data_IF_091990543437
#
_entry.id   IF_091990543437
#
_cell.length_a   1.000
_cell.length_b   1.000
_cell.length_c   1.000
_cell.angle_alpha   90.00
_cell.angle_beta   90.00
_cell.angle_gamma   90.00
#
_symmetry.space_group_name_H-M   'P 1'
#
loop_
_entity.id
_entity.type
_entity.pdbx_description
1 polymer ?
#
# COMPACT_ATOMS: atom_id res chain seq x y z
N UNK A 1 27.85 -38.16 21.26
CA UNK A 1 28.06 -36.77 20.86
C UNK A 1 27.64 -36.31 19.93
N UNK A 2 26.56 -35.19 19.94
CA UNK A 2 26.02 -34.84 18.98
C UNK A 2 25.96 -33.15 19.48
N UNK A 3 25.91 -32.69 18.89
CA UNK A 3 26.49 -30.85 19.74
C UNK A 3 24.68 -30.56 19.54
N UNK A 4 23.72 -29.56 21.02
CA UNK A 4 22.81 -29.07 20.86
C UNK A 4 23.68 -27.71 21.12
N UNK A 5 23.63 -27.15 20.09
CA UNK A 5 24.37 -25.46 19.85
C UNK A 5 22.73 -24.53 20.60
N UNK A 6 23.09 -23.65 21.38
CA UNK A 6 22.39 -23.37 22.60
C UNK A 6 21.19 -22.24 21.90
N UNK A 7 20.11 -22.16 22.13
CA UNK A 7 19.11 -21.35 21.98
C UNK A 7 19.83 -19.84 21.97
N UNK A 8 20.15 -19.20 20.89
CA UNK A 8 20.28 -17.76 21.14
C UNK A 8 19.05 -16.90 21.42
N UNK A 9 19.87 -16.40 22.52
CA UNK A 9 19.35 -14.91 22.89
C UNK A 9 17.55 -14.63 23.11
N UNK A 10 16.85 -15.39 24.48
CA UNK A 10 15.81 -14.71 24.58
C UNK A 10 16.23 -13.36 25.38
N UNK A 11 16.28 -12.25 25.05
CA UNK A 11 16.22 -10.90 25.26
C UNK A 11 14.98 -10.78 24.69
N UNK A 12 14.16 -11.01 25.87
CA UNK A 12 12.28 -10.96 25.88
C UNK A 12 11.92 -9.25 24.64
N UNK A 13 11.39 -10.06 22.98
CA UNK A 13 11.48 -8.50 22.35
C UNK A 13 10.72 -7.14 23.04
N UNK A 14 10.83 -6.32 22.98
CA UNK A 14 9.92 -5.11 23.04
C UNK A 14 8.89 -5.10 21.89
N UNK A 15 7.56 -5.37 22.46
CA UNK A 15 6.65 -4.79 21.18
C UNK A 15 6.88 -2.80 21.21
N UNK A 16 7.27 -2.89 20.11
CA UNK A 16 7.14 -1.30 19.83
C UNK A 16 5.63 -0.52 19.59
N UNK A 17 5.28 0.86 19.65
CA UNK A 17 4.33 1.83 19.70
C UNK A 17 4.66 2.77 18.56
N UNK A 18 4.00 2.75 17.67
CA UNK A 18 3.94 4.36 16.72
C UNK A 18 2.60 4.69 16.66
N UNK A 19 2.02 5.96 15.48
CA UNK A 19 0.96 6.24 15.45
C UNK A 19 0.81 6.07 14.13
N UNK A 20 -0.15 5.54 13.57
CA UNK A 20 -0.62 5.08 12.30
C UNK A 20 -1.41 6.69 11.48
N UNK A 21 -1.35 6.15 10.03
CA UNK A 21 -1.92 7.35 9.66
C UNK A 21 -3.19 7.67 10.12
N UNK A 22 -3.95 7.68 10.97
CA UNK A 22 -5.17 8.45 11.49
C UNK A 22 -4.88 8.37 13.00
N UNK A 23 -3.61 9.32 12.89
CA UNK A 23 -2.98 9.57 14.42
C UNK A 23 -2.94 8.42 15.71
N UNK A 24 -3.10 7.21 16.13
CA UNK A 24 -3.79 6.76 16.58
C UNK A 24 -2.29 6.03 17.11
N UNK A 25 -2.40 5.40 18.63
CA UNK A 25 -1.35 4.64 19.00
C UNK A 25 -1.34 2.99 18.40
N UNK A 26 -0.60 2.37 18.00
CA UNK A 26 -0.14 0.96 17.18
C UNK A 26 0.33 -0.16 18.12
N UNK A 27 0.69 -0.98 18.65
CA UNK A 27 1.56 -1.90 18.98
C UNK A 27 1.63 -2.95 17.59
N UNK A 28 3.04 -3.07 17.52
CA UNK A 28 3.89 -3.83 16.87
C UNK A 28 5.13 -4.72 17.17
N UNK A 29 6.06 -5.11 16.09
CA UNK A 29 7.15 -5.77 16.82
C UNK A 29 7.92 -5.69 15.22
N UNK A 30 9.47 -5.47 15.70
CA UNK A 30 10.30 -5.71 14.61
C UNK A 30 10.52 -7.06 14.19
N UNK A 31 10.68 -6.98 12.81
CA UNK A 31 11.21 -8.52 12.11
C UNK A 31 11.68 -8.22 10.96
N UNK A 32 12.70 -8.54 10.86
CA UNK A 32 13.41 -8.64 10.02
C UNK A 32 13.44 -6.87 9.03
N UNK A 33 13.94 -6.20 10.45
CA UNK A 33 13.68 -4.33 10.04
C UNK A 33 12.38 -3.78 9.75
N UNK A 34 11.62 -4.64 9.73
CA UNK A 34 10.24 -4.16 9.58
C UNK A 34 9.19 -4.21 10.55
N UNK A 35 8.28 -3.10 10.63
CA UNK A 35 7.41 -3.08 11.79
C UNK A 35 6.23 -3.69 11.48
N UNK A 36 6.14 -5.00 12.13
CA UNK A 36 4.82 -5.78 12.02
C UNK A 36 3.62 -5.39 13.02
N UNK A 37 2.91 -4.89 12.32
CA UNK A 37 1.82 -4.88 13.43
C UNK A 37 -0.08 -5.78 13.05
N UNK A 38 0.44 -6.37 12.25
CA UNK A 38 -0.46 -7.46 12.04
C UNK A 38 0.33 -8.99 11.46
N UNK A 39 0.34 -9.62 12.30
CA UNK A 39 1.02 -11.15 11.92
C UNK A 39 0.44 -12.03 11.39
N UNK A 40 -1.17 -12.04 11.25
CA UNK A 40 -1.72 -12.58 10.15
C UNK A 40 -0.87 -12.26 8.71
N UNK A 41 -0.89 -10.75 8.41
CA UNK A 41 -0.95 -10.43 6.94
C UNK A 41 1.12 -10.88 6.65
N UNK A 42 2.02 -10.82 5.77
CA UNK A 42 3.17 -10.16 4.97
C UNK A 42 3.10 -9.09 5.49
N UNK A 43 4.37 -8.84 5.44
CA UNK A 43 4.58 -7.14 5.27
C UNK A 43 4.37 -6.18 4.63
N UNK A 44 3.98 -6.69 3.08
CA UNK A 44 3.48 -5.84 2.18
C UNK A 44 1.98 -5.77 2.29
N UNK A 45 1.23 -6.30 3.34
CA UNK A 45 -0.32 -6.05 3.71
C UNK A 45 -1.23 -7.34 2.35
N UNK A 46 -0.17 -7.78 1.48
CA UNK A 46 -0.82 -8.30 -0.09
C UNK A 46 -1.36 -9.94 0.79
N UNK A 47 -0.68 -10.51 1.60
CA UNK A 47 -1.32 -12.11 1.71
C UNK A 47 -1.57 -12.21 3.09
N UNK A 48 -2.34 -13.70 3.65
CA UNK A 48 -2.07 -13.89 4.61
C UNK A 48 -0.76 -14.96 4.92
N UNK A 49 -0.50 -14.92 6.53
CA UNK A 49 0.75 -16.01 6.83
C UNK A 49 0.66 -15.79 8.02
N UNK A 50 1.05 -17.28 8.19
CA UNK A 50 0.86 -17.87 9.39
C UNK A 50 1.77 -17.33 10.42
N UNK A 51 0.86 -16.62 11.66
CA UNK A 51 1.42 -16.08 12.31
C UNK A 51 3.06 -16.64 13.40
N UNK A 52 3.05 -18.07 13.05
CA UNK A 52 4.24 -18.97 13.65
C UNK A 52 5.10 -18.70 12.99
N UNK A 53 5.51 -17.84 11.52
CA UNK A 53 6.75 -17.18 10.97
C UNK A 53 7.01 -16.16 11.90
N UNK A 54 5.81 -15.68 12.82
CA UNK A 54 6.74 -14.34 13.80
C UNK A 54 7.03 -14.94 15.06
N UNK A 55 6.75 -16.37 14.94
CA UNK A 55 7.10 -16.50 16.24
C UNK A 55 5.92 -16.39 17.29
N UNK A 56 4.43 -16.64 16.89
CA UNK A 56 3.27 -16.76 17.71
C UNK A 56 3.28 -18.09 18.06
N UNK A 57 2.79 -19.02 18.76
CA UNK A 57 1.90 -20.18 19.38
C UNK A 57 0.39 -20.02 19.33
N UNK A 58 0.00 -21.12 18.93
CA UNK A 58 -1.54 -21.49 19.59
C UNK A 58 -1.29 -21.91 20.95
N UNK A 59 -2.30 -21.53 21.49
CA UNK A 59 -2.39 -21.14 22.99
C UNK A 59 -4.43 -21.63 22.99
N UNK A 60 -4.99 -22.73 24.04
CA UNK A 60 -5.83 -22.78 24.21
C UNK A 60 -6.80 -21.93 25.35
N UNK A 61 -8.18 -21.73 25.52
CA UNK A 61 -8.38 -21.13 26.42
C UNK A 61 -9.97 -21.43 26.90
N UNK A 62 -10.01 -21.50 27.74
CA UNK A 62 -11.65 -21.71 28.20
C UNK A 62 -12.68 -22.19 27.31
N UNK A 63 -13.83 -22.89 27.17
CA UNK A 63 -14.83 -22.86 26.28
C UNK A 63 -14.22 -23.38 24.79
N UNK A 64 -13.29 -23.57 24.80
CA UNK A 64 -12.83 -24.60 23.42
C UNK A 64 -12.05 -23.13 22.44
N UNK A 65 -11.78 -22.32 22.66
CA UNK A 65 -11.46 -21.01 22.40
C UNK A 65 -10.05 -21.23 22.22
N UNK A 66 -9.35 -20.58 21.06
CA UNK A 66 -8.01 -20.95 20.46
C UNK A 66 -7.58 -19.00 20.28
N UNK A 67 -6.46 -19.08 20.52
CA UNK A 67 -5.76 -17.32 20.01
C UNK A 67 -4.25 -17.63 19.85
N UNK A 68 -3.76 -16.94 18.68
CA UNK A 68 -2.08 -16.93 18.55
C UNK A 68 -1.80 -15.88 19.07
N UNK A 69 -0.73 -16.43 19.78
CA UNK A 69 0.00 -15.57 21.16
C UNK A 69 1.31 -15.54 21.00
N UNK A 70 2.11 -14.09 21.21
CA UNK A 70 3.14 -13.82 21.71
C UNK A 70 3.49 -13.30 22.64
N UNK A 71 4.74 -13.63 23.62
CA UNK A 71 4.65 -12.70 24.81
C UNK A 71 6.04 -11.67 24.34
N UNK A 72 5.88 -10.61 24.80
CA UNK A 72 6.73 -9.43 24.88
C UNK A 72 7.11 -9.27 26.30
N UNK A 73 8.35 -8.32 26.39
CA UNK A 73 8.77 -8.01 28.08
C UNK A 73 7.62 -6.62 28.86
N UNK A 74 7.26 -6.37 27.64
CA UNK A 74 5.91 -5.30 28.12
C UNK A 74 4.62 -5.78 27.53
N UNK A 75 3.98 -6.74 27.48
CA UNK A 75 2.31 -7.31 27.15
C UNK A 75 3.00 -8.63 25.99
N UNK A 76 1.81 -8.95 26.02
CA UNK A 76 1.25 -10.36 25.33
C UNK A 76 0.00 -9.72 23.64
N UNK A 77 0.78 -9.89 22.51
CA UNK A 77 0.34 -9.98 21.78
C UNK A 77 -1.08 -11.35 21.69
N UNK A 78 -2.44 -10.81 21.02
CA UNK A 78 -3.39 -11.91 20.62
C UNK A 78 -3.66 -11.36 19.39
N UNK A 79 -3.39 -12.62 18.60
CA UNK A 79 -4.26 -13.05 17.20
C UNK A 79 -5.62 -14.07 17.08
N UNK A 80 -6.62 -13.24 16.70
CA UNK A 80 -7.87 -14.32 16.86
C UNK A 80 -8.94 -14.09 15.70
N UNK A 81 -9.33 -15.00 15.08
CA UNK A 81 -10.10 -15.31 14.27
C UNK A 81 -11.27 -14.46 14.65
N UNK A 82 -12.38 -14.41 13.88
CA UNK A 82 -14.09 -13.33 14.35
C UNK A 82 -14.42 -14.68 15.26
N UNK A 83 -14.78 -15.91 14.56
CA UNK A 83 -15.06 -17.02 15.47
C UNK A 83 -14.56 -17.54 17.23
N UNK A 84 -13.28 -16.78 17.55
CA UNK A 84 -12.44 -17.26 18.72
C UNK A 84 -12.68 -18.88 18.42
N UNK A 85 -12.07 -19.35 17.88
CA UNK A 85 -12.90 -21.14 18.01
C UNK A 85 -11.27 -22.11 16.88
N UNK A 86 -11.08 -20.99 15.79
CA UNK A 86 -9.89 -22.22 14.88
C UNK A 86 -8.73 -20.65 15.11
N UNK A 87 -7.58 -21.49 15.30
CA UNK A 87 -6.42 -21.22 14.78
C UNK A 87 -6.05 -20.94 13.55
N UNK A 88 -7.23 -21.44 12.32
CA UNK A 88 -7.14 -21.21 11.58
C UNK A 88 -7.34 -19.58 11.29
N UNK A 89 -6.96 -19.30 10.31
CA UNK A 89 -6.79 -17.52 9.76
C UNK A 89 -7.48 -17.68 8.47
N UNK A 90 -7.91 -17.03 7.83
CA UNK A 90 -8.70 -17.34 6.20
C UNK A 90 -8.74 -15.86 5.75
N UNK A 91 -8.30 -15.72 4.36
CA UNK A 91 -8.53 -14.52 3.62
C UNK A 91 -10.15 -14.06 3.96
N UNK A 92 -11.17 -14.58 4.14
CA UNK A 92 -12.42 -14.24 3.83
C UNK A 92 -12.71 -13.59 5.39
N UNK A 93 -11.75 -13.58 6.48
CA UNK A 93 -12.48 -13.38 7.68
C UNK A 93 -11.57 -12.41 8.34
N UNK A 94 -11.43 -10.64 9.11
CA UNK A 94 -10.53 -10.43 9.43
C UNK A 94 -10.30 -10.34 10.72
N UNK A 95 -9.07 -10.62 10.47
CA UNK A 95 -8.40 -11.00 11.79
C UNK A 95 -8.20 -10.15 13.06
N UNK A 96 -8.19 -10.45 14.54
CA UNK A 96 -8.27 -9.49 15.19
C UNK A 96 -6.98 -9.39 16.21
N UNK A 97 -6.46 -8.30 16.19
CA UNK A 97 -4.78 -8.10 16.81
C UNK A 97 -4.76 -7.88 17.95
N UNK A 98 -4.84 -8.01 19.14
CA UNK A 98 -5.01 -7.19 20.67
C UNK A 98 -3.57 -7.04 21.15
N UNK A 99 -3.03 -6.01 21.62
CA UNK A 99 -2.02 -6.11 22.47
C UNK A 99 -2.41 -5.78 24.07
N UNK A 100 -2.01 -6.63 24.91
CA UNK A 100 -2.33 -6.47 26.93
C UNK A 100 -0.95 -6.40 27.44
N UNK A 101 -1.21 -5.26 28.07
CA UNK A 101 -0.05 -5.28 29.41
C UNK A 101 0.37 -6.22 29.99
N UNK A 102 1.61 -6.60 30.91
CA UNK A 102 1.47 -7.77 31.97
C UNK A 102 0.36 -7.78 33.24
N UNK A 103 0.08 -6.50 33.49
CA UNK A 103 -0.82 -6.19 34.80
C UNK A 103 -2.44 -6.48 33.81
N UNK A 104 -2.72 -7.01 32.33
CA UNK A 104 -4.09 -7.36 31.98
C UNK A 104 -4.61 -5.72 31.29
N UNK A 105 -4.11 -4.69 31.37
CA UNK A 105 -5.02 -3.68 30.80
C UNK A 105 -4.30 -3.60 28.96
N UNK A 106 -5.67 -4.48 28.76
CA UNK A 106 -6.32 -3.85 26.86
C UNK A 106 -5.33 -2.50 26.11
N UNK A 107 -4.48 -2.73 25.78
CA UNK A 107 -3.81 -1.28 25.13
C UNK A 107 -4.02 -1.09 23.53
N UNK A 108 -4.28 -2.32 23.07
CA UNK A 108 -4.61 -2.21 21.24
C UNK A 108 -6.29 -3.70 21.51
N UNK A 109 -6.63 -2.94 20.51
CA UNK A 109 -7.59 -3.80 19.14
C UNK A 109 -8.12 -3.50 18.29
N UNK A 110 -8.06 -4.48 17.77
CA UNK A 110 -8.42 -4.31 16.04
C UNK A 110 -9.67 -4.52 15.73
N UNK A 111 -10.52 -4.77 17.01
CA UNK A 111 -12.21 -5.22 16.53
C UNK A 111 -12.32 -3.79 16.68
N UNK A 112 -12.09 -2.82 17.12
CA UNK A 112 -12.02 -1.27 17.39
C UNK A 112 -12.06 -0.62 16.11
N UNK A 113 -11.20 -1.44 15.30
CA UNK A 113 -10.88 -1.20 13.40
C UNK A 113 -11.76 -1.91 12.52
N UNK A 114 -12.51 -2.94 13.03
CA UNK A 114 -13.55 -4.03 12.40
C UNK A 114 -14.56 -2.89 11.23
N UNK A 115 -14.69 -1.79 11.53
CA UNK A 115 -15.16 -0.84 11.02
C UNK A 115 -14.95 -0.61 9.18
N UNK A 116 -13.71 -1.37 8.76
CA UNK A 116 -13.23 -2.23 8.00
C UNK A 116 -12.73 -3.59 7.53
N UNK A 117 -13.63 -4.85 7.73
CA UNK A 117 -13.40 -5.81 6.49
C UNK A 117 -12.37 -4.64 5.73
N UNK A 118 -11.04 -5.26 5.30
CA UNK A 118 -10.31 -5.43 4.31
C UNK A 118 -11.49 -5.57 2.72
N UNK A 119 -12.24 -4.68 2.29
CA UNK A 119 -13.02 -5.09 1.26
C UNK A 119 -12.07 -5.56 0.54
N UNK A 120 -12.56 -6.63 -0.40
CA UNK A 120 -11.88 -7.43 -1.05
C UNK A 120 -11.70 -6.41 -1.97
N UNK A 121 -10.01 -5.94 -2.55
CA UNK A 121 -9.91 -4.85 -3.98
C UNK A 121 -10.54 -5.24 -4.66
N UNK A 122 -11.70 -3.88 -4.72
CA UNK A 122 -12.73 -3.18 -5.73
C UNK A 122 -11.48 -2.81 -7.19
N UNK A 123 -11.76 -3.79 -7.69
CA UNK A 123 -10.85 -3.26 -9.54
C UNK A 123 -11.69 -2.41 -10.15
N UNK A 124 -11.37 -1.28 -10.65
CA UNK A 124 -12.14 -0.74 -11.62
C UNK A 124 -10.73 -0.21 -12.46
N UNK A 125 -11.22 -0.57 -13.64
CA UNK A 125 -10.61 -0.16 -14.63
C UNK A 125 -10.84 1.54 -15.35
N UNK A 126 -10.16 2.80 -14.88
CA UNK A 126 -10.29 4.13 -15.33
C UNK A 126 -9.49 4.19 -16.47
N UNK A 127 -10.60 4.95 -17.55
CA UNK A 127 -9.67 5.14 -18.85
C UNK A 127 -9.82 6.69 -18.22
N UNK A 128 -8.41 7.39 -18.80
CA UNK A 128 -8.39 8.92 -18.51
C UNK A 128 -7.91 9.12 -20.14
N UNK A 129 -8.23 10.72 -20.33
CA UNK A 129 -7.90 10.98 -21.53
C UNK A 129 -7.10 12.21 -21.14
N UNK A 130 -5.92 12.05 -21.53
CA UNK A 130 -4.87 13.52 -21.07
C UNK A 130 -4.74 14.66 -22.60
N UNK A 131 -4.85 15.58 -22.33
CA UNK A 131 -4.54 16.39 -23.87
C UNK A 131 -3.16 17.31 -22.70
N UNK A 132 -1.98 17.10 -23.32
CA UNK A 132 -1.18 18.00 -23.29
C UNK A 132 -0.31 18.92 -24.02
N UNK A 133 -0.17 20.16 -24.24
CA UNK A 133 0.55 20.81 -25.58
C UNK A 133 2.13 20.93 -24.61
N UNK A 134 3.01 20.42 -25.60
CA UNK A 134 4.28 20.68 -25.34
C UNK A 134 5.17 21.34 -25.74
N UNK A 135 6.08 22.30 -25.46
CA UNK A 135 7.24 23.02 -26.19
C UNK A 135 8.25 21.89 -26.84
N UNK A 136 8.45 21.73 -27.90
CA UNK A 136 8.68 20.68 -29.04
C UNK A 136 10.64 21.27 -28.42
N UNK A 137 10.86 22.20 -27.89
CA UNK A 137 12.48 22.49 -28.34
C UNK A 137 13.47 22.01 -28.95
N UNK A 138 12.80 22.07 -29.97
CA UNK A 138 13.69 21.39 -31.08
C UNK A 138 13.36 20.27 -31.57
N UNK A 139 12.94 19.22 -30.41
CA UNK A 139 12.98 18.05 -30.56
C UNK A 139 11.88 17.48 -31.91
N UNK A 140 11.20 16.43 -32.12
CA UNK A 140 10.39 15.79 -33.28
C UNK A 140 9.08 15.64 -32.00
N UNK A 141 7.81 15.95 -32.76
CA UNK A 141 6.27 15.41 -32.13
C UNK A 141 6.58 13.59 -31.69
N UNK A 142 6.76 12.68 -32.28
CA UNK A 142 7.19 11.65 -31.72
C UNK A 142 7.97 11.60 -30.48
N UNK A 143 9.17 12.00 -30.66
CA UNK A 143 9.77 12.19 -29.43
C UNK A 143 9.21 12.92 -27.97
N UNK A 144 8.45 13.52 -28.44
CA UNK A 144 8.25 14.83 -27.63
C UNK A 144 6.71 13.77 -26.67
N UNK A 145 6.05 13.37 -27.64
CA UNK A 145 5.39 12.06 -26.82
C UNK A 145 5.68 10.98 -26.35
N UNK A 146 7.03 10.70 -26.41
CA UNK A 146 7.71 9.32 -25.75
C UNK A 146 7.86 9.54 -24.71
N UNK A 147 8.06 11.60 -24.93
CA UNK A 147 8.75 11.97 -23.46
C UNK A 147 7.83 12.09 -21.90
N UNK A 148 6.59 12.74 -22.86
CA UNK A 148 5.22 12.88 -22.49
C UNK A 148 5.06 11.30 -21.41
N UNK A 149 4.57 10.09 -22.59
CA UNK A 149 4.46 8.94 -22.04
C UNK A 149 5.19 8.12 -20.81
N UNK A 150 6.72 8.11 -21.17
CA UNK A 150 7.70 8.23 -20.09
C UNK A 150 7.49 8.62 -18.74
N UNK A 151 7.21 10.16 -18.70
CA UNK A 151 7.10 10.98 -17.80
C UNK A 151 5.67 10.94 -16.87
N UNK A 152 4.57 10.88 -17.43
CA UNK A 152 3.28 9.88 -16.70
C UNK A 152 3.38 8.55 -16.79
N UNK A 153 4.10 7.62 -16.84
CA UNK A 153 4.36 6.45 -16.66
C UNK A 153 5.05 6.00 -15.65
N UNK A 154 6.01 7.10 -15.49
CA UNK A 154 6.44 7.14 -14.60
C UNK A 154 5.91 7.68 -12.97
N UNK A 155 5.21 8.66 -13.40
CA UNK A 155 4.18 9.27 -11.98
C UNK A 155 3.55 8.52 -11.51
N UNK A 156 3.06 7.76 -12.61
CA UNK A 156 2.13 6.08 -12.38
C UNK A 156 2.50 5.35 -11.14
N UNK A 157 3.89 5.26 -11.79
CA UNK A 157 4.04 4.08 -11.02
C UNK A 157 5.17 4.29 -9.75
N UNK A 158 5.63 5.68 -9.92
CA UNK A 158 6.18 6.33 -8.26
C UNK A 158 4.91 6.76 -7.43
N UNK A 159 3.56 6.83 -7.74
CA UNK A 159 2.76 6.47 -6.73
C UNK A 159 1.74 7.79 -6.39
N UNK A 160 3.12 9.02 -7.80
CA UNK A 160 2.80 10.53 -6.75
C UNK A 160 1.03 10.85 -7.53
N UNK A 161 0.00 10.53 -8.11
CA UNK A 161 -1.28 10.59 -8.58
C UNK A 161 -2.15 10.04 -7.36
N UNK A 162 -1.48 9.22 -6.38
CA UNK A 162 -2.28 8.52 -5.31
C UNK A 162 -3.04 9.19 -4.51
N UNK A 163 -3.88 9.68 -4.01
CA UNK A 163 -4.64 10.65 -3.27
C UNK A 163 -4.52 9.92 -1.86
N UNK A 164 -4.41 8.76 -1.77
CA UNK A 164 -4.85 8.35 -0.29
C UNK A 164 -6.27 7.29 -0.87
N UNK A 165 -6.90 7.46 -1.36
CA UNK A 165 -8.53 7.18 -2.03
C UNK A 165 -8.39 5.92 -2.90
N UNK A 166 -7.26 5.95 -3.72
CA UNK A 166 -7.17 5.54 -4.82
C UNK A 166 -5.83 4.71 -5.29
N UNK A 167 -5.03 3.25 -5.15
CA UNK A 167 -4.19 2.95 -5.65
C UNK A 167 -4.26 2.77 -6.91
N UNK A 168 -2.99 2.66 -7.49
CA UNK A 168 -2.99 2.38 -9.05
C UNK A 168 -2.40 0.91 -9.07
N UNK A 169 -2.92 -0.32 -9.56
CA UNK A 169 -2.03 -1.45 -9.19
C UNK A 169 -1.17 -1.51 -11.27
N UNK A 170 -1.68 -1.04 -11.96
CA UNK A 170 -1.72 -1.22 -13.33
C UNK A 170 -1.87 -0.12 -14.36
N UNK A 171 -0.78 0.14 -15.23
CA UNK A 171 -1.33 0.80 -16.10
C UNK A 171 -0.53 0.14 -17.50
N UNK A 172 -1.08 1.24 -18.32
CA UNK A 172 -1.15 0.98 -19.69
C UNK A 172 -1.54 1.87 -20.81
N UNK A 173 -0.79 1.88 -22.02
CA UNK A 173 -1.27 3.16 -22.69
C UNK A 173 -2.23 2.62 -23.85
N UNK A 174 -2.83 2.86 -24.48
CA UNK A 174 -4.14 1.68 -25.26
C UNK A 174 -4.43 2.62 -26.32
N UNK A 175 -4.25 4.10 -26.66
CA UNK A 175 -4.06 5.17 -27.44
C UNK A 175 -3.25 6.71 -27.41
N UNK A 176 -2.29 6.28 -28.53
CA UNK A 176 -1.03 7.62 -28.70
C UNK A 176 -1.31 8.13 -29.48
N UNK A 177 -1.73 9.94 -29.75
CA UNK A 177 -2.07 9.76 -31.06
C UNK A 177 -1.00 11.09 -30.63
N UNK A 178 -0.10 11.55 -31.90
CA UNK A 178 0.37 13.19 -32.29
C UNK A 178 -0.51 13.64 -33.04
N UNK A 179 -1.46 14.51 -32.20
CA UNK A 179 -2.22 15.92 -33.28
C UNK A 179 -1.71 16.68 -33.25
N UNK A 180 -1.15 17.35 -34.53
CA UNK A 180 0.28 18.21 -35.07
C UNK A 180 -0.77 18.75 -35.34
N UNK A 181 -0.92 20.03 -34.39
CA UNK A 181 -1.41 21.39 -35.03
C UNK A 181 -0.81 22.20 -36.17
N UNK A 182 -1.63 21.61 -37.59
CA UNK A 182 -0.71 22.07 -39.02
C UNK A 182 -1.22 23.47 -39.27
N UNK A 183 -2.01 24.17 -38.00
CA UNK A 183 -1.84 25.52 -37.82
C UNK A 183 -0.80 26.47 -37.70
N UNK A 184 -0.16 26.49 -37.54
CA UNK A 184 1.11 27.23 -37.65
C UNK A 184 -0.08 28.92 -37.79
N UNK A 185 0.58 29.82 -37.33
CA UNK A 185 0.03 31.36 -37.91
C UNK A 185 0.10 31.01 -39.28
N UNK A 186 -0.57 30.45 -40.12
CA UNK A 186 -0.86 30.80 -41.53
C UNK A 186 -2.15 31.70 -41.98
N UNK A 187 -2.07 33.08 -41.11
CA UNK A 187 -2.79 34.30 -41.31
C UNK A 187 -2.02 35.81 -41.43
N UNK A 188 -0.85 35.42 -41.91
CA UNK A 188 -0.55 36.98 -42.46
C UNK A 188 0.31 35.86 -43.99
N UNK A 189 -0.38 35.26 -44.39
CA UNK A 189 0.20 34.76 -45.96
C UNK A 189 -1.28 35.29 -46.85
N UNK A 190 -2.35 35.94 -46.83
CA UNK A 190 -3.38 36.61 -47.28
C UNK A 190 -3.22 38.09 -47.10
N UNK A 191 -2.16 38.44 -46.56
CA UNK A 191 -1.78 40.19 -46.78
C UNK A 191 -1.67 40.66 -48.42
N UNK A 192 -2.97 41.01 -48.85
CA UNK A 192 -2.62 41.65 -50.48
C UNK A 192 -1.84 42.97 -50.35
N UNK A 193 -0.39 43.19 -50.28
CA UNK A 193 0.29 44.36 -50.14
C UNK A 193 0.08 44.76 -51.11
N UNK A 194 -0.90 44.77 -52.00
CA UNK A 194 -1.00 45.37 -53.41
C UNK A 194 -1.45 46.75 -53.03
N UNK A 195 -2.74 46.51 -52.26
CA UNK A 195 -3.41 47.39 -51.21
C UNK A 195 -2.58 48.92 -50.54
N UNK A 196 -1.94 48.63 -50.44
CA UNK A 196 -0.95 49.79 -49.50
C UNK A 196 0.01 50.34 -50.36
N UNK A 197 -0.36 50.65 -51.35
CA UNK A 197 0.50 51.49 -52.66
C UNK A 197 -0.27 52.79 -53.38
N UNK A 198 -1.40 52.84 -53.10
CA UNK A 198 -2.66 53.79 -53.44
C UNK A 198 -3.02 55.18 -52.51
N UNK A 199 -2.07 55.44 -51.35
CA UNK A 199 -1.78 56.76 -50.64
C UNK A 199 -0.47 57.38 -50.58
#
# INVERSE_FOLDING_TARGET
MINSNPLGNTGASLAKHFIDGAGRRVYGFEHEGVIVENPAMDPAKQSIVSPQYYGFEVKEFAGGRTAWIRDFSNGTMFVLNPSTKSHVLSDAEAVRVMFVTPGGELLQDSRLRLGASPRPPELATVRVTVNVVVDLLGATPEAAKNAVLRQVGRSLAAGLLSSGEVEVLRHSFELSEVVSDTQGPADYANTNFSQLLDL
#
